data_IF_261842348502
#
_entry.id   IF_261842348502
#
_cell.length_a   1.000
_cell.length_b   1.000
_cell.length_c   1.000
_cell.angle_alpha   90.00
_cell.angle_beta   90.00
_cell.angle_gamma   90.00
#
_symmetry.space_group_name_H-M   'P 1'
#
loop_
_entity.id
_entity.type
_entity.pdbx_description
1 polymer ?
#
# COMPACT_ATOMS: atom_id res chain seq x y z
N UNK A 1 36.58 -30.56 4.42
CA UNK A 1 36.13 -31.20 3.11
C UNK A 1 34.65 -31.81 3.99
N UNK A 2 33.41 -30.97 3.53
CA UNK A 2 33.26 -30.31 2.21
C UNK A 2 31.74 -29.73 2.57
N UNK A 3 31.19 -29.05 2.93
CA UNK A 3 30.05 -28.73 3.11
C UNK A 3 29.79 -27.08 2.82
N UNK A 4 30.91 -26.63 2.08
CA UNK A 4 30.40 -24.89 1.49
C UNK A 4 28.97 -25.34 0.66
N UNK A 5 28.23 -24.39 0.43
CA UNK A 5 27.48 -23.77 -0.48
C UNK A 5 26.02 -24.46 -0.56
N UNK A 6 24.96 -24.63 0.54
CA UNK A 6 23.53 -24.82 0.06
C UNK A 6 22.52 -23.65 0.14
N UNK A 7 23.00 -22.74 -1.07
CA UNK A 7 22.01 -22.23 -1.83
C UNK A 7 21.47 -21.12 -0.89
N UNK A 8 21.89 -19.50 -0.70
CA UNK A 8 21.24 -18.61 -0.24
C UNK A 8 20.15 -18.19 -0.87
N UNK A 9 19.02 -18.97 -1.11
CA UNK A 9 17.98 -18.78 -1.97
C UNK A 9 17.49 -17.29 -1.44
N UNK A 10 17.88 -16.53 -2.18
CA UNK A 10 17.77 -14.93 -1.99
C UNK A 10 16.67 -14.07 -1.77
N UNK A 11 16.72 -14.23 0.05
CA UNK A 11 15.50 -13.61 0.45
C UNK A 11 15.24 -12.24 0.50
N UNK A 12 16.65 -11.12 0.01
CA UNK A 12 16.40 -9.97 -0.68
C UNK A 12 15.40 -9.67 -1.67
N UNK A 13 14.86 -10.39 -2.92
CA UNK A 13 14.67 -10.14 -3.90
C UNK A 13 13.21 -9.54 -3.73
N UNK A 14 12.58 -10.15 -2.77
CA UNK A 14 11.42 -9.64 -2.65
C UNK A 14 11.40 -7.99 -2.05
N UNK A 15 11.58 -8.22 -0.59
CA UNK A 15 11.89 -6.43 -0.13
C UNK A 15 12.40 -5.91 -1.13
N UNK A 16 13.67 -6.18 -1.83
CA UNK A 16 13.73 -4.57 -2.59
C UNK A 16 12.88 -4.39 -4.23
N UNK A 17 12.26 -5.25 -4.46
CA UNK A 17 11.21 -5.27 -5.72
C UNK A 17 9.86 -4.11 -4.85
N UNK A 18 9.50 -4.42 -3.84
CA UNK A 18 8.57 -3.54 -3.35
C UNK A 18 9.22 -2.43 -3.10
N UNK A 19 10.48 -2.07 -1.94
CA UNK A 19 11.22 -0.88 -1.91
C UNK A 19 11.44 -0.28 -3.09
N UNK A 20 11.48 -0.42 -4.68
CA UNK A 20 11.48 0.01 -5.49
C UNK A 20 10.21 0.07 -6.66
N UNK A 21 9.05 -0.41 -6.03
CA UNK A 21 8.05 0.21 -6.55
C UNK A 21 7.36 1.16 -5.39
N UNK A 22 7.56 1.08 -4.07
CA UNK A 22 7.42 2.37 -3.26
C UNK A 22 7.90 3.51 -3.41
N UNK A 23 9.27 3.37 -4.13
CA UNK A 23 9.70 4.38 -4.34
C UNK A 23 9.21 5.08 -5.62
N UNK A 24 8.78 4.21 -6.95
CA UNK A 24 8.18 5.14 -8.22
C UNK A 24 7.13 5.42 -7.62
N UNK A 25 6.40 4.72 -6.86
CA UNK A 25 4.95 4.93 -6.41
C UNK A 25 5.27 6.94 -5.66
N UNK A 26 5.96 6.75 -4.44
CA UNK A 26 6.31 7.80 -4.03
C UNK A 26 6.58 8.97 -4.58
N UNK A 27 7.88 8.67 -5.78
CA UNK A 27 7.80 9.97 -7.20
C UNK A 27 6.83 10.77 -7.84
N UNK A 28 6.07 9.38 -7.99
CA UNK A 28 4.64 9.95 -8.87
C UNK A 28 3.86 10.53 -8.01
N UNK A 29 3.77 10.34 -6.80
CA UNK A 29 2.97 11.60 -5.89
C UNK A 29 3.23 12.30 -5.42
N UNK A 30 4.81 12.96 -5.26
CA UNK A 30 5.29 13.46 -5.52
C UNK A 30 5.12 14.80 -6.41
N UNK A 31 5.51 14.20 -7.80
CA UNK A 31 5.12 14.95 -8.99
C UNK A 31 3.49 15.32 -9.08
N UNK A 32 2.71 14.64 -8.70
CA UNK A 32 1.30 15.03 -8.62
C UNK A 32 1.24 16.28 -7.61
N UNK A 33 2.12 16.11 -6.59
CA UNK A 33 1.62 17.50 -5.80
C UNK A 33 2.63 18.67 -6.15
N UNK A 34 3.10 18.62 -6.96
CA UNK A 34 3.44 20.02 -8.15
C UNK A 34 2.90 20.07 -9.45
N UNK A 35 1.94 19.74 -9.80
CA UNK A 35 1.39 19.46 -10.61
C UNK A 35 -0.21 20.25 -10.26
N UNK A 36 -0.42 21.62 -10.81
CA UNK A 36 -2.02 22.02 -10.35
C UNK A 36 -3.04 21.24 -11.01
N UNK A 37 -3.89 20.32 -10.54
CA UNK A 37 -4.69 19.48 -11.42
C UNK A 37 -5.79 19.76 -10.61
N UNK A 38 -6.16 21.05 -10.28
CA UNK A 38 -7.05 21.39 -9.69
C UNK A 38 -8.15 20.80 -8.47
N UNK A 39 -9.20 20.51 -8.82
CA UNK A 39 -10.20 19.77 -7.68
C UNK A 39 -9.93 18.25 -7.64
N UNK A 40 -9.95 17.84 -9.17
CA UNK A 40 -9.03 15.92 -9.36
C UNK A 40 -7.58 15.89 -8.97
N UNK A 41 -6.66 16.78 -8.11
CA UNK A 41 -5.76 16.17 -7.44
C UNK A 41 -6.23 15.50 -6.33
N UNK A 42 -6.98 15.71 -5.58
CA UNK A 42 -7.36 14.92 -4.17
C UNK A 42 -7.80 13.73 -4.41
N UNK A 43 -8.15 13.30 -5.76
CA UNK A 43 -8.57 12.06 -6.32
C UNK A 43 -7.91 11.35 -6.34
N UNK A 44 -6.80 11.85 -7.04
CA UNK A 44 -5.69 11.10 -8.07
C UNK A 44 -4.76 10.96 -6.87
N UNK A 45 -3.99 11.79 -5.54
CA UNK A 45 -3.27 11.80 -4.83
C UNK A 45 -3.87 10.77 -3.63
N UNK A 46 -5.32 10.34 -3.41
CA UNK A 46 -5.93 9.42 -2.56
C UNK A 46 -5.33 7.98 -3.51
N UNK A 47 -5.86 7.67 -4.65
CA UNK A 47 -5.35 6.50 -5.41
C UNK A 47 -4.22 6.04 -5.44
N UNK A 48 -3.33 7.22 -5.66
CA UNK A 48 -1.30 6.83 -5.47
C UNK A 48 -1.40 6.40 -4.00
N UNK A 49 -1.89 6.68 -3.42
CA UNK A 49 -1.99 6.48 -1.01
C UNK A 49 -2.50 5.00 -1.40
N UNK A 50 -3.51 5.02 -1.76
CA UNK A 50 -4.09 3.76 -1.35
C UNK A 50 -3.27 2.25 -2.88
N UNK A 51 -2.39 2.77 -3.51
CA UNK A 51 -1.51 1.49 -3.97
C UNK A 51 -0.22 1.52 -3.50
N UNK A 52 -0.06 2.86 -2.87
CA UNK A 52 1.12 2.47 -2.03
C UNK A 52 0.88 1.63 -0.65
N UNK A 53 -0.92 1.63 0.00
CA UNK A 53 -0.61 0.59 1.53
C UNK A 53 -1.13 -0.41 0.53
N UNK A 54 -1.40 -1.11 -0.67
CA UNK A 54 -1.73 -2.59 -1.03
C UNK A 54 -0.26 -2.65 -1.25
N UNK A 55 0.76 -1.84 -1.56
CA UNK A 55 2.31 -2.62 -2.23
C UNK A 55 3.11 -2.58 -1.01
N UNK A 56 2.50 -1.92 0.45
CA UNK A 56 3.06 -2.09 1.73
C UNK A 56 2.13 -3.26 2.67
N UNK A 57 1.30 -3.39 2.02
CA UNK A 57 -0.03 -4.83 2.48
C UNK A 57 1.04 -6.25 2.16
N UNK A 58 1.14 -6.08 0.56
CA UNK A 58 1.78 -7.15 0.17
C UNK A 58 3.01 -7.99 0.82
N UNK A 59 3.76 -6.56 0.39
CA UNK A 59 5.25 -6.89 0.28
C UNK A 59 5.92 -6.87 2.07
N UNK A 60 5.49 -5.94 2.51
CA UNK A 60 6.07 -5.58 3.99
C UNK A 60 5.58 -6.09 5.42
N UNK A 61 4.17 -6.90 5.02
CA UNK A 61 3.54 -7.39 5.90
C UNK A 61 3.56 -8.86 5.77
N UNK A 62 4.10 -9.45 5.12
CA UNK A 62 4.68 -10.61 4.75
C UNK A 62 3.34 -11.54 5.06
N UNK A 63 1.98 -11.17 4.95
CA UNK A 63 0.68 -11.02 4.79
C UNK A 63 0.32 -12.61 4.27
N UNK A 64 0.93 -13.12 3.48
CA UNK A 64 1.15 -14.29 3.16
C UNK A 64 1.29 -15.73 3.89
N UNK A 65 3.01 -15.11 4.91
CA UNK A 65 3.40 -16.03 5.63
C UNK A 65 2.80 -15.91 7.30
N UNK A 66 1.59 -14.86 6.96
CA UNK A 66 1.31 -14.32 8.98
C UNK A 66 0.40 -15.36 9.19
N UNK A 67 -0.17 -15.83 10.30
CA UNK A 67 -0.83 -15.98 11.12
C UNK A 67 -2.05 -16.23 10.48
N UNK A 68 -3.53 -17.14 10.31
CA UNK A 68 -4.71 -16.51 10.02
C UNK A 68 -5.49 -14.98 10.79
N UNK A 69 -5.03 -15.16 12.43
CA UNK A 69 -5.15 -13.86 12.90
C UNK A 69 -4.90 -12.74 12.27
N UNK A 70 -3.36 -12.39 11.62
CA UNK A 70 -3.12 -11.22 11.12
C UNK A 70 -4.18 -10.56 10.13
N UNK A 71 -4.10 -11.97 9.15
CA UNK A 71 -4.61 -11.49 7.80
C UNK A 71 -6.30 -11.24 8.00
N UNK A 72 -6.89 -11.53 9.25
CA UNK A 72 -8.33 -11.11 9.35
C UNK A 72 -8.10 -10.03 9.95
N UNK A 73 -7.30 -9.67 10.99
CA UNK A 73 -7.15 -8.16 11.67
C UNK A 73 -6.69 -7.15 10.41
N UNK A 74 -5.96 -7.66 9.49
CA UNK A 74 -5.92 -6.62 8.18
C UNK A 74 -6.86 -6.74 7.65
N UNK A 75 -7.32 -7.23 7.45
CA UNK A 75 -9.02 -7.09 6.22
C UNK A 75 -9.94 -6.74 7.33
N UNK A 76 -10.02 -6.56 8.79
CA UNK A 76 -11.27 -5.59 9.49
C UNK A 76 -10.49 -4.63 9.34
N UNK A 77 -9.59 -3.86 9.54
CA UNK A 77 -8.74 -2.27 9.47
C UNK A 77 -9.39 -2.18 7.85
N UNK A 78 -8.66 -2.68 7.11
CA UNK A 78 -9.24 -2.30 5.71
C UNK A 78 -11.10 -2.00 5.34
N UNK A 79 -11.61 -3.10 5.96
CA UNK A 79 -13.00 -2.73 5.47
C UNK A 79 -13.62 -2.12 6.64
N UNK A 80 -13.18 -1.54 8.34
CA UNK A 80 -13.13 -0.10 8.65
C UNK A 80 -12.86 1.06 8.16
N UNK A 81 -11.49 1.21 7.62
CA UNK A 81 -11.01 2.25 6.77
C UNK A 81 -12.45 3.01 5.46
N UNK A 82 -12.64 1.85 4.98
CA UNK A 82 -13.79 1.61 3.60
C UNK A 82 -14.99 2.14 4.19
N UNK A 83 -15.45 1.69 5.50
CA UNK A 83 -16.72 2.32 5.72
C UNK A 83 -16.93 3.97 6.47
N UNK A 84 -15.44 4.30 7.27
CA UNK A 84 -15.37 5.09 7.31
C UNK A 84 -15.24 6.67 6.18
N UNK A 85 -14.65 5.86 4.88
CA UNK A 85 -14.62 7.18 3.99
C UNK A 85 -16.11 7.48 3.40
N UNK A 86 -16.25 5.89 3.46
CA UNK A 86 -18.33 6.04 2.74
C UNK A 86 -18.94 6.96 3.24
N UNK A 87 -19.13 7.00 4.78
CA UNK A 87 -19.72 7.68 5.37
C UNK A 87 -19.48 9.28 5.36
N UNK A 88 -18.05 9.70 5.39
CA UNK A 88 -17.17 11.14 4.82
C UNK A 88 -17.95 11.01 3.58
N UNK A 89 -18.01 10.71 2.71
CA UNK A 89 -18.09 11.16 1.36
C UNK A 89 -19.99 11.63 1.26
N UNK A 90 -20.65 10.29 2.61
CA UNK A 90 -22.18 10.38 2.35
C UNK A 90 -22.48 11.36 3.25
N UNK A 91 -21.68 12.36 4.23
CA UNK A 91 -22.04 13.40 4.69
C UNK A 91 -21.47 14.83 3.83
N UNK A 92 -20.33 14.73 3.06
CA UNK A 92 -19.89 15.82 2.12
C UNK A 92 -21.19 16.04 1.21
N UNK A 93 -21.97 14.96 0.42
CA UNK A 93 -22.78 14.91 -0.21
C UNK A 93 -24.01 15.09 0.15
N UNK A 94 -23.85 15.12 1.35
CA UNK A 94 -25.64 15.54 2.13
C UNK A 94 -26.11 16.57 2.56
N UNK A 95 -24.33 17.40 2.62
CA UNK A 95 -24.37 18.38 3.14
C UNK A 95 -24.81 20.00 1.69
N UNK A 96 -24.41 19.33 0.20
CA UNK A 96 -24.90 19.92 -0.44
C UNK A 96 -26.26 20.61 -0.44
#
# INVERSE_FOLDING_TARGET
MNEASGGHKTLWRGPVLAWAALLVLAAISLASAYLPLGAGNVALNLIIAAAMAVVLAIFLMDLKSGTMLVRVVAITGLFWMMFMFALTFSDYLSRS
#
